data_IF_859736903945
#
_entry.id   IF_859736903945
#
_cell.length_a   1.000
_cell.length_b   1.000
_cell.length_c   1.000
_cell.angle_alpha   90.00
_cell.angle_beta   90.00
_cell.angle_gamma   90.00
#
_symmetry.space_group_name_H-M   'P 1'
#
loop_
_entity.id
_entity.type
_entity.pdbx_description
1 polymer ?
#
# COMPACT_ATOMS: atom_id res chain seq x y z
N UNK A 1 -23.73 0.61 -5.40
CA UNK A 1 -23.11 1.64 -4.88
C UNK A 1 -21.38 2.11 -5.81
N UNK A 2 -21.18 3.19 -6.35
CA UNK A 2 -20.12 3.22 -6.10
C UNK A 2 -18.74 3.15 -5.96
N UNK A 3 -17.87 2.54 -6.93
CA UNK A 3 -16.60 2.29 -5.66
C UNK A 3 -15.86 3.11 -4.68
N UNK A 4 -16.17 4.10 -5.07
CA UNK A 4 -15.48 5.40 -3.83
C UNK A 4 -16.15 5.14 -2.89
N UNK A 5 -17.47 4.76 -2.67
CA UNK A 5 -18.00 4.62 -1.35
C UNK A 5 -17.87 3.06 -0.66
N UNK A 6 -17.45 2.14 -1.63
CA UNK A 6 -16.61 1.34 -0.83
C UNK A 6 -15.23 1.55 -0.28
N UNK A 7 -14.70 2.34 -0.54
CA UNK A 7 -13.16 2.71 -0.01
C UNK A 7 -12.92 3.28 1.15
N UNK A 8 -14.10 4.35 1.11
CA UNK A 8 -14.11 5.21 2.17
C UNK A 8 -14.86 4.08 3.45
N UNK A 9 -15.91 3.10 3.20
CA UNK A 9 -16.48 2.38 4.26
C UNK A 9 -15.05 1.42 4.85
N UNK A 10 -14.66 0.69 3.81
CA UNK A 10 -13.25 -0.03 4.42
C UNK A 10 -12.10 0.56 4.92
N UNK A 11 -11.92 2.62 4.59
CA UNK A 11 -11.08 2.79 5.65
C UNK A 11 -11.64 3.35 7.13
N UNK A 12 -13.16 3.63 6.85
CA UNK A 12 -13.51 3.41 8.77
C UNK A 12 -13.69 1.93 8.66
N UNK A 13 -14.23 0.72 8.64
CA UNK A 13 -13.93 -0.25 9.02
C UNK A 13 -12.76 -0.76 9.32
N UNK A 14 -11.13 -0.44 8.90
CA UNK A 14 -10.05 -0.40 9.64
C UNK A 14 -9.96 0.01 10.57
N UNK A 15 -10.24 2.02 10.90
CA UNK A 15 -10.00 2.25 12.27
C UNK A 15 -10.69 2.11 13.06
N UNK A 16 -12.07 1.63 13.01
CA UNK A 16 -12.81 0.76 14.27
C UNK A 16 -12.04 -0.81 14.19
N UNK A 17 -11.30 -1.40 13.49
CA UNK A 17 -10.67 -2.44 13.91
C UNK A 17 -9.65 -2.67 15.17
N UNK A 18 -8.83 -1.29 14.83
CA UNK A 18 -7.66 -0.70 15.15
C UNK A 18 -7.55 -0.64 16.43
N UNK A 19 -5.85 -1.02 17.60
CA UNK A 19 -5.89 -0.39 18.51
C UNK A 19 -5.88 1.20 18.32
N UNK A 20 -6.13 1.38 20.08
CA UNK A 20 -6.02 2.60 20.34
C UNK A 20 -5.15 3.19 20.80
N UNK A 21 -4.00 3.95 20.59
CA UNK A 21 -2.58 4.79 20.69
C UNK A 21 -2.84 5.62 21.66
N UNK A 22 -2.27 5.63 22.66
CA UNK A 22 -2.00 7.91 23.20
C UNK A 22 -0.55 8.14 22.79
N UNK A 23 -0.18 7.50 22.25
CA UNK A 23 1.30 7.89 21.36
C UNK A 23 1.41 8.59 20.30
N UNK A 24 1.46 9.50 19.41
CA UNK A 24 1.60 9.31 17.86
C UNK A 24 2.52 8.64 17.28
N UNK A 25 3.69 9.24 17.84
CA UNK A 25 4.93 8.59 17.48
C UNK A 25 4.56 7.11 17.22
N UNK A 26 4.53 6.66 18.64
CA UNK A 26 3.99 4.93 18.75
C UNK A 26 3.05 4.42 17.92
N UNK A 27 1.68 5.20 17.46
CA UNK A 27 0.81 4.68 16.62
C UNK A 27 1.47 4.97 14.88
N UNK A 28 2.11 6.12 14.45
CA UNK A 28 2.47 5.98 13.23
C UNK A 28 3.74 5.19 13.14
N UNK A 29 4.70 4.78 13.85
CA UNK A 29 5.36 3.70 13.83
C UNK A 29 5.52 2.20 13.83
N UNK A 30 3.60 2.09 14.49
CA UNK A 30 3.24 0.64 14.48
C UNK A 30 2.66 0.63 12.91
N UNK A 31 2.47 1.49 12.27
CA UNK A 31 1.51 1.40 11.30
C UNK A 31 2.51 1.16 10.07
N UNK A 32 3.62 2.07 10.13
CA UNK A 32 5.17 1.70 8.96
C UNK A 32 5.44 0.78 9.24
N UNK A 33 5.47 0.15 10.36
CA UNK A 33 6.07 -1.02 10.31
C UNK A 33 5.29 -2.26 10.30
N UNK A 34 4.69 -2.10 10.47
CA UNK A 34 2.91 -3.10 9.86
C UNK A 34 3.54 -3.39 8.38
N UNK A 35 3.40 -2.22 7.37
CA UNK A 35 3.76 -2.55 6.15
C UNK A 35 4.68 -2.94 5.91
N UNK A 36 6.38 -3.12 6.73
CA UNK A 36 7.36 -3.50 6.17
C UNK A 36 6.86 -5.40 6.67
N UNK A 37 6.71 -5.53 7.60
CA UNK A 37 6.02 -6.70 8.20
C UNK A 37 5.80 -8.04 6.84
N UNK A 38 4.42 -6.91 6.61
CA UNK A 38 3.61 -7.73 5.76
C UNK A 38 4.07 -7.71 4.17
N UNK A 39 4.89 -6.95 3.62
CA UNK A 39 6.14 -7.07 2.45
C UNK A 39 6.48 -8.32 2.28
N UNK A 40 7.63 -8.02 3.82
CA UNK A 40 8.74 -9.31 4.05
C UNK A 40 7.99 -10.94 4.15
N UNK A 41 6.39 -10.75 4.45
CA UNK A 41 5.67 -12.28 4.69
C UNK A 41 5.24 -12.05 2.98
N UNK A 42 4.59 -11.29 2.08
CA UNK A 42 4.42 -11.29 0.51
C UNK A 42 5.96 -11.73 0.06
N UNK A 43 6.64 -11.63 -0.08
CA UNK A 43 7.78 -11.70 -0.41
C UNK A 43 8.52 -13.38 -0.08
N UNK A 44 8.05 -13.86 1.16
CA UNK A 44 8.84 -15.35 2.00
C UNK A 44 7.83 -15.75 1.22
N UNK A 45 6.22 -15.65 1.15
CA UNK A 45 5.20 -16.78 0.54
C UNK A 45 5.23 -16.74 -1.18
N UNK A 46 5.88 -15.71 -1.55
CA UNK A 46 6.28 -16.08 -2.88
C UNK A 46 7.52 -16.47 -3.26
N UNK A 47 8.27 -16.78 -2.58
CA UNK A 47 9.47 -17.38 -2.80
C UNK A 47 9.70 -18.75 -2.44
N UNK A 48 8.63 -19.22 -1.25
CA UNK A 48 7.50 -20.44 -0.89
C UNK A 48 6.97 -20.99 -2.51
N UNK A 49 6.32 -20.17 -2.95
CA UNK A 49 5.84 -20.78 -3.70
C UNK A 49 6.53 -21.59 -5.14
N UNK A 50 7.16 -20.64 -5.78
CA UNK A 50 8.48 -20.66 -6.77
C UNK A 50 9.20 -21.42 -6.90
N UNK A 51 9.93 -20.71 -5.43
CA UNK A 51 11.53 -21.90 -5.07
C UNK A 51 10.90 -22.83 -4.51
N UNK A 52 10.21 -23.29 -3.40
CA UNK A 52 10.20 -24.68 -3.17
C UNK A 52 9.44 -25.24 -3.27
N UNK A 53 8.52 -25.17 -4.43
CA UNK A 53 7.11 -26.11 -4.12
C UNK A 53 6.41 -25.84 -3.48
N UNK A 54 5.91 -24.76 -3.10
CA UNK A 54 5.06 -25.02 -1.65
C UNK A 54 4.17 -24.15 -1.80
N UNK A 55 2.81 -24.14 -2.53
CA UNK A 55 1.79 -23.14 -2.55
C UNK A 55 1.47 -22.66 -1.18
N UNK A 56 1.89 -21.56 -1.45
CA UNK A 56 1.52 -20.20 -0.81
C UNK A 56 0.60 -19.22 -0.87
N UNK A 57 -0.65 -19.19 -2.02
CA UNK A 57 -0.73 -18.32 -2.76
C UNK A 57 -1.75 -17.69 -1.69
N UNK A 58 -2.44 -18.41 -1.09
CA UNK A 58 -3.78 -17.93 -0.04
C UNK A 58 -3.00 -16.98 0.91
N UNK A 59 -1.48 -17.02 1.25
CA UNK A 59 -0.79 -16.41 2.38
C UNK A 59 -0.01 -14.97 1.73
N UNK A 60 -0.01 -15.13 0.16
CA UNK A 60 0.37 -14.09 -0.52
C UNK A 60 -1.06 -13.29 -0.67
N UNK A 61 -2.06 -13.67 -0.31
CA UNK A 61 -3.39 -12.64 -0.91
C UNK A 61 -3.66 -12.00 0.46
N UNK A 62 -3.68 -12.88 1.92
CA UNK A 62 -4.22 -12.15 3.20
C UNK A 62 -3.04 -10.82 3.41
N UNK A 63 -1.48 -11.27 3.06
CA UNK A 63 -0.82 -10.33 3.47
C UNK A 63 -0.57 -9.14 2.60
N UNK A 64 -1.21 -9.45 1.30
CA UNK A 64 -1.78 -7.93 0.51
C UNK A 64 -2.97 -7.70 1.05
N UNK A 65 -3.87 -8.20 1.68
CA UNK A 65 -4.70 -7.48 1.93
C UNK A 65 -4.34 -6.69 3.80
N UNK A 66 -3.57 -6.88 4.37
CA UNK A 66 -3.31 -6.48 5.80
C UNK A 66 -2.27 -5.62 5.47
N UNK A 67 -1.46 -5.63 4.43
CA UNK A 67 -0.47 -3.94 3.84
C UNK A 67 -1.87 -3.27 3.07
N UNK A 68 -2.77 -3.61 3.05
CA UNK A 68 -3.70 -2.70 2.75
C UNK A 68 -4.41 -1.83 3.73
N UNK A 69 -4.80 -2.30 4.65
CA UNK A 69 -5.06 -2.38 6.40
C UNK A 69 -3.86 -1.65 6.68
N UNK A 70 -2.84 -1.74 6.72
CA UNK A 70 -1.63 -0.52 7.27
C UNK A 70 -1.59 0.46 6.57
N UNK A 71 -2.01 0.65 5.35
CA UNK A 71 -2.21 1.40 4.44
C UNK A 71 -3.34 2.37 5.05
N UNK A 72 -4.58 1.70 5.39
CA UNK A 72 -5.84 2.39 5.08
C UNK A 72 -5.54 3.22 6.74
N UNK A 73 -4.65 2.57 7.42
CA UNK A 73 -4.51 3.26 8.88
C UNK A 73 -3.51 4.28 8.76
N UNK A 74 -2.51 4.37 7.75
CA UNK A 74 -1.53 5.29 7.98
C UNK A 74 -2.53 6.87 7.32
N UNK A 75 -3.43 6.71 6.74
CA UNK A 75 -4.48 7.47 5.98
C UNK A 75 -5.19 8.11 6.86
N UNK A 76 -5.85 7.08 7.91
CA UNK A 76 -6.42 7.85 9.05
C UNK A 76 -5.23 8.13 10.25
N UNK A 77 -4.49 7.90 10.02
CA UNK A 77 -3.55 9.03 11.21
C UNK A 77 -3.59 10.29 10.34
N UNK A 78 -3.22 10.24 9.57
CA UNK A 78 -2.81 11.58 8.34
C UNK A 78 -3.77 12.40 8.08
N UNK A 79 -5.17 12.03 8.34
CA UNK A 79 -6.47 12.56 7.78
C UNK A 79 -6.36 12.53 6.20
N UNK A 80 -5.94 11.84 5.59
CA UNK A 80 -6.24 11.38 4.39
C UNK A 80 -7.45 10.54 3.64
N UNK A 81 -8.22 10.73 2.77
CA UNK A 81 -8.68 9.59 1.79
C UNK A 81 -8.38 8.66 1.13
N UNK A 82 -8.12 7.73 1.47
CA UNK A 82 -7.97 6.50 0.66
C UNK A 82 -8.25 6.36 -0.75
N UNK A 83 -9.56 7.10 -1.30
CA UNK A 83 -9.76 7.15 -2.51
C UNK A 83 -9.13 8.10 -3.29
N UNK A 84 -9.04 9.12 -2.52
CA UNK A 84 -7.65 10.12 -3.18
C UNK A 84 -6.75 9.61 -3.35
N UNK A 85 -5.88 9.32 -2.85
CA UNK A 85 -4.72 8.30 -2.80
C UNK A 85 -4.22 7.49 -3.89
N UNK A 86 -5.43 6.85 -4.39
CA UNK A 86 -6.01 5.68 -5.39
C UNK A 86 -6.26 6.90 -6.71
N UNK A 87 -6.99 7.75 -6.43
CA UNK A 87 -7.13 8.22 -7.79
C UNK A 87 -5.68 9.04 -8.51
N UNK A 88 -5.25 9.85 -7.86
CA UNK A 88 -3.74 9.85 -7.59
C UNK A 88 -2.99 8.94 -8.41
N UNK A 89 -2.79 7.81 -7.97
CA UNK A 89 -1.92 6.79 -8.37
C UNK A 89 -2.36 6.69 -9.45
N UNK A 90 -3.64 6.47 -9.93
CA UNK A 90 -4.25 6.12 -11.08
C UNK A 90 -3.69 6.91 -11.65
N UNK A 91 -4.30 8.11 -11.99
CA UNK A 91 -3.75 9.10 -12.99
C UNK A 91 -2.41 9.91 -13.40
N UNK A 92 -1.30 9.24 -12.31
CA UNK A 92 0.04 9.05 -12.47
C UNK A 92 0.60 7.75 -13.41
N UNK A 93 -0.48 6.82 -12.82
CA UNK A 93 0.06 5.59 -13.73
C UNK A 93 -0.36 6.08 -15.29
N UNK A 94 -1.72 6.28 -15.94
CA UNK A 94 -2.50 6.48 -16.94
C UNK A 94 -1.57 7.22 -17.92
N UNK A 95 -1.02 8.51 -16.99
CA UNK A 95 -0.26 9.41 -17.89
C UNK A 95 1.14 8.85 -18.15
N UNK A 96 1.85 7.80 -17.44
CA UNK A 96 3.23 7.62 -17.60
C UNK A 96 2.76 6.00 -18.52
N UNK A 97 1.89 5.50 -18.59
CA UNK A 97 1.76 4.28 -19.29
C UNK A 97 0.43 3.93 -20.12
N UNK A 98 0.30 4.85 -21.11
CA UNK A 98 -1.24 5.41 -21.50
C UNK A 98 -1.38 3.91 -22.91
N UNK A 99 -0.55 3.52 -23.13
CA UNK A 99 -0.70 1.82 -23.89
C UNK A 99 -0.08 1.03 -22.89
N UNK A 100 -0.38 1.17 -21.77
CA UNK A 100 0.14 -0.19 -20.64
C UNK A 100 1.70 0.21 -20.97
N UNK A 101 1.97 -0.54 -20.55
CA UNK A 101 3.59 -1.27 -19.52
C UNK A 101 4.62 -0.73 -21.04
N UNK A 102 5.47 0.14 -20.96
CA UNK A 102 6.70 -0.41 -21.83
C UNK A 102 8.13 -0.07 -21.02
N UNK A 103 9.14 -0.60 -21.78
CA UNK A 103 10.55 -0.67 -20.93
C UNK A 103 10.97 0.98 -20.92
N UNK A 104 10.65 1.81 -22.31
CA UNK A 104 11.26 2.96 -22.78
C UNK A 104 9.93 3.93 -21.66
N UNK A 105 8.84 3.72 -21.36
CA UNK A 105 7.87 3.99 -20.09
C UNK A 105 8.50 4.24 -18.97
N UNK A 106 9.16 2.96 -18.20
CA UNK A 106 9.26 2.89 -17.22
C UNK A 106 10.93 3.06 -16.89
N UNK A 107 11.53 3.86 -18.25
CA UNK A 107 13.02 4.82 -17.68
C UNK A 107 12.01 5.84 -17.39
N UNK A 108 13.19 6.10 -15.75
CA UNK A 108 12.30 7.85 -15.27
C UNK A 108 13.75 8.60 -15.95
N UNK A 109 13.78 8.62 -17.31
CA UNK A 109 15.05 9.60 -17.85
C UNK A 109 15.65 10.36 -16.74
N UNK A 110 16.52 9.75 -15.95
CA UNK A 110 17.48 10.45 -14.88
C UNK A 110 16.82 11.01 -13.36
N UNK A 111 15.32 12.24 -13.85
CA UNK A 111 14.65 12.26 -12.73
C UNK A 111 14.46 10.93 -12.07
N UNK A 112 15.62 11.26 -10.59
CA UNK A 112 15.09 10.42 -9.61
C UNK A 112 14.41 11.48 -8.78
N UNK A 113 13.19 11.76 -8.43
CA UNK A 113 12.80 12.08 -7.45
C UNK A 113 13.10 11.24 -6.10
N UNK A 114 13.86 12.46 -5.29
CA UNK A 114 14.63 12.55 -4.28
C UNK A 114 13.33 12.78 -3.38
N UNK A 115 13.07 12.04 -2.46
CA UNK A 115 11.60 12.02 -1.60
C UNK A 115 12.97 12.69 -0.31
N UNK A 116 14.15 12.30 -0.25
CA UNK A 116 14.68 12.72 1.21
C UNK A 116 15.64 13.98 1.30
N UNK A 117 15.36 14.65 0.39
CA UNK A 117 16.12 16.39 0.73
C UNK A 117 15.08 17.22 0.22
N UNK A 118 14.35 17.67 0.63
CA UNK A 118 14.28 19.26 1.29
C UNK A 118 15.08 19.63 2.43
N UNK A 119 16.52 20.13 1.67
CA UNK A 119 16.96 21.23 2.71
C UNK A 119 15.99 22.45 3.28
#
# INVERSE_FOLDING_TARGET
MNKANNLKKYQELCRKTAKKFDDADKEILTWGLGIAGEAGDVAGCIKKTVSHNNDQRDGIKENIGDTLWYAAMICNFFGWELDEILNENFKKLQARYPEGFSEAAAKRGGKRIDWNEKK
#
